data_IF_265841043724
#
_entry.id   IF_265841043724
#
_cell.length_a   1.000
_cell.length_b   1.000
_cell.length_c   1.000
_cell.angle_alpha   90.00
_cell.angle_beta   90.00
_cell.angle_gamma   90.00
#
_symmetry.space_group_name_H-M   'P 1'
#
loop_
_entity.id
_entity.type
_entity.pdbx_description
1 polymer ?
#
# COMPACT_ATOMS: atom_id res chain seq x y z
N UNK A 1 -15.71 5.10 38.34
CA UNK A 1 -15.00 5.58 37.42
C UNK A 1 -15.72 4.94 35.65
N UNK A 2 -15.93 5.49 35.01
CA UNK A 2 -16.50 5.15 33.47
C UNK A 2 -15.07 4.93 32.47
N UNK A 3 -15.73 3.76 31.59
CA UNK A 3 -14.33 3.72 30.93
C UNK A 3 -13.69 5.45 30.07
N UNK A 4 -14.78 6.38 29.83
CA UNK A 4 -14.14 7.49 29.23
C UNK A 4 -13.07 8.36 30.53
N UNK A 5 -13.30 7.81 31.85
CA UNK A 5 -12.13 8.32 32.88
C UNK A 5 -10.71 8.06 32.68
N UNK A 6 -11.04 5.83 32.53
CA UNK A 6 -9.91 5.04 32.10
C UNK A 6 -9.18 5.49 30.82
N UNK A 7 -9.76 6.30 30.05
CA UNK A 7 -9.51 6.83 28.83
C UNK A 7 -8.26 7.97 28.66
N UNK A 8 -9.22 8.93 29.23
CA UNK A 8 -8.33 10.04 29.70
C UNK A 8 -6.67 9.74 30.78
N UNK A 9 -6.76 9.33 32.03
CA UNK A 9 -5.91 8.14 32.50
C UNK A 9 -4.89 8.12 31.57
N UNK A 10 -5.06 6.78 30.72
CA UNK A 10 -4.68 6.31 29.83
C UNK A 10 -3.51 7.03 28.56
N UNK A 11 -4.80 8.17 28.42
CA UNK A 11 -4.18 9.38 27.15
C UNK A 11 -2.61 10.25 27.93
N UNK A 12 -3.40 10.62 29.80
CA UNK A 12 -1.98 11.14 30.36
C UNK A 12 -1.18 10.73 30.63
N UNK A 13 -1.25 9.39 30.73
CA UNK A 13 0.13 8.50 30.86
C UNK A 13 0.98 8.06 29.85
N UNK A 14 0.36 7.54 28.24
CA UNK A 14 1.06 7.17 27.17
C UNK A 14 0.82 8.58 25.98
N UNK A 15 -0.25 9.06 26.46
CA UNK A 15 -0.78 9.68 24.75
C UNK A 15 0.44 10.79 24.41
N UNK A 16 0.36 10.99 23.14
CA UNK A 16 1.30 11.30 22.40
C UNK A 16 2.79 10.84 21.89
N UNK A 17 3.62 10.13 23.17
CA UNK A 17 4.79 10.49 23.67
C UNK A 17 4.97 8.91 23.22
N UNK A 18 3.33 8.08 23.59
CA UNK A 18 3.68 6.40 23.35
C UNK A 18 2.92 5.59 22.54
N UNK A 19 1.63 6.46 22.87
CA UNK A 19 0.69 5.82 22.24
C UNK A 19 -0.68 7.19 21.52
N UNK A 20 -0.46 6.41 19.92
CA UNK A 20 -1.44 7.42 19.27
C UNK A 20 -2.40 6.87 18.15
N UNK A 21 -3.36 7.76 17.74
CA UNK A 21 -4.75 7.44 17.15
C UNK A 21 -4.58 7.92 16.15
N UNK A 22 -4.65 7.84 14.92
CA UNK A 22 -5.19 7.92 14.01
C UNK A 22 -5.55 7.49 12.87
N UNK A 23 -6.42 7.90 12.05
CA UNK A 23 -7.00 7.02 10.94
C UNK A 23 -8.04 5.66 11.26
N UNK A 24 -8.68 5.51 12.27
CA UNK A 24 -9.42 4.90 13.22
C UNK A 24 -8.27 3.51 13.43
N UNK A 25 -7.02 3.64 13.37
CA UNK A 25 -6.25 2.55 14.44
C UNK A 25 -4.99 3.48 15.24
N UNK A 26 -4.69 2.30 15.84
CA UNK A 26 -3.75 2.06 17.08
C UNK A 26 -2.56 2.56 16.70
N UNK A 27 -1.70 3.34 17.05
CA UNK A 27 -0.21 3.40 16.73
C UNK A 27 0.67 3.23 17.99
N UNK A 28 1.30 2.56 18.49
CA UNK A 28 2.20 2.13 19.40
C UNK A 28 3.82 2.26 19.20
N UNK A 29 4.81 3.26 20.40
CA UNK A 29 6.02 3.28 20.26
C UNK A 29 6.57 1.85 20.21
N UNK A 30 7.22 1.00 19.43
CA UNK A 30 7.53 -0.16 19.55
C UNK A 30 9.27 0.45 19.69
N UNK A 31 9.90 -0.17 20.93
CA UNK A 31 11.34 -0.26 20.73
C UNK A 31 12.52 -0.41 20.15
N UNK A 32 11.83 -0.22 18.70
CA UNK A 32 12.51 0.14 17.20
C UNK A 32 12.87 1.43 17.20
N UNK A 33 12.24 2.22 18.05
CA UNK A 33 12.04 3.88 17.61
C UNK A 33 10.80 4.65 16.74
N UNK A 34 9.89 3.21 15.90
CA UNK A 34 8.68 3.80 15.30
C UNK A 34 7.77 3.50 15.83
N UNK A 35 6.49 4.15 15.65
CA UNK A 35 5.23 3.88 15.93
C UNK A 35 4.66 3.10 14.74
N UNK A 36 4.18 1.93 15.61
CA UNK A 36 3.42 0.71 14.63
C UNK A 36 1.65 0.42 15.03
N UNK A 37 1.41 -0.18 14.41
CA UNK A 37 -0.10 -0.36 14.43
C UNK A 37 -0.36 -1.29 14.96
N UNK A 38 -1.07 -1.45 16.10
CA UNK A 38 -1.28 -2.27 17.05
C UNK A 38 -1.70 -3.34 16.44
N UNK A 39 -1.66 -4.39 16.78
CA UNK A 39 -2.31 -5.74 16.48
C UNK A 39 -2.05 -6.98 17.02
N UNK A 40 -3.06 -6.65 18.41
CA UNK A 40 -3.26 -7.38 19.37
C UNK A 40 -2.15 -7.93 20.49
N UNK A 41 -1.27 -7.19 20.66
CA UNK A 41 -0.19 -7.63 21.83
C UNK A 41 -0.04 -6.23 22.47
N UNK A 42 -0.87 -6.10 23.62
CA UNK A 42 -0.86 -4.56 24.28
C UNK A 42 1.26 -4.47 24.37
N UNK A 43 1.60 -3.39 24.17
CA UNK A 43 3.00 -2.87 24.75
C UNK A 43 2.91 -2.61 26.12
N UNK A 44 4.09 -3.12 26.56
CA UNK A 44 4.90 -2.92 27.91
C UNK A 44 3.49 -2.38 28.70
N UNK A 45 2.66 -3.15 29.46
CA UNK A 45 1.73 -2.96 30.42
C UNK A 45 2.01 -2.54 31.76
N UNK A 46 3.87 -3.54 31.85
CA UNK A 46 4.55 -2.99 32.81
C UNK A 46 4.74 -1.34 33.21
N UNK A 47 4.79 -0.97 32.04
CA UNK A 47 5.56 1.34 32.38
C UNK A 47 3.77 1.60 33.13
N UNK A 48 2.95 1.23 32.62
CA UNK A 48 1.55 1.91 33.02
C UNK A 48 1.18 1.40 34.95
N UNK A 49 2.32 0.31 34.83
CA UNK A 49 1.82 -0.22 36.22
C UNK A 49 3.05 0.06 36.72
N UNK A 50 4.17 0.33 36.40
CA UNK A 50 4.81 0.91 37.41
C UNK A 50 4.79 2.64 37.34
N UNK A 51 4.19 3.53 36.36
CA UNK A 51 3.82 4.54 37.39
C UNK A 51 3.01 4.96 38.18
N UNK A 52 1.76 3.78 37.79
CA UNK A 52 0.46 3.79 38.70
C UNK A 52 1.18 3.38 40.35
N UNK A 53 1.80 2.67 40.34
CA UNK A 53 2.74 2.17 42.04
C UNK A 53 3.52 3.43 42.64
N UNK A 54 3.92 3.96 40.94
CA UNK A 54 5.24 5.06 42.13
C UNK A 54 4.08 6.30 42.16
N UNK A 55 2.81 6.65 41.60
CA UNK A 55 1.57 7.43 42.03
C UNK A 55 1.42 7.13 43.51
N UNK A 56 0.76 5.67 43.54
CA UNK A 56 0.53 5.36 44.43
C UNK A 56 0.92 5.56 45.72
N UNK A 57 2.71 5.26 45.86
CA UNK A 57 3.78 5.37 46.63
C UNK A 57 3.70 6.48 47.12
N UNK A 58 3.73 7.85 46.01
CA UNK A 58 4.24 9.24 46.22
C UNK A 58 2.64 9.69 47.14
N UNK A 59 1.37 9.13 46.95
CA UNK A 59 0.33 9.81 47.88
C UNK A 59 0.59 8.96 48.89
N UNK A 60 0.30 7.84 49.51
CA UNK A 60 1.14 7.15 50.82
C UNK A 60 2.63 7.88 52.08
N UNK A 61 3.28 8.54 51.03
CA UNK A 61 4.19 9.07 51.60
C UNK A 61 3.88 10.76 51.77
N UNK A 62 2.97 11.76 51.02
CA UNK A 62 2.50 12.83 51.63
C UNK A 62 2.03 12.83 53.39
N UNK A 63 2.82 13.87 53.64
CA UNK A 63 2.82 14.52 55.48
C UNK A 63 1.17 14.70 55.67
N UNK A 64 0.73 14.03 56.90
CA UNK A 64 -0.82 13.85 57.39
C UNK A 64 -1.34 15.52 56.86
N UNK A 65 -0.55 16.28 56.76
CA UNK A 65 -1.54 17.70 57.30
C UNK A 65 -1.33 18.34 56.10
N UNK A 66 -0.86 17.41 54.86
CA UNK A 66 -1.07 17.63 53.20
C UNK A 66 -2.21 18.48 52.71
N UNK A 67 -2.51 19.76 52.49
CA UNK A 67 -3.86 20.53 51.94
C UNK A 67 -4.11 19.96 50.28
N UNK A 68 -4.75 19.89 49.95
CA UNK A 68 -5.71 19.27 48.82
C UNK A 68 -5.47 20.41 47.90
N UNK A 69 -4.31 21.36 47.89
CA UNK A 69 -4.24 22.41 46.97
C UNK A 69 -2.82 22.62 46.14
N UNK A 70 -2.85 22.85 44.88
CA UNK A 70 -1.85 22.96 44.08
C UNK A 70 -0.70 22.78 44.26
N UNK A 71 -0.38 24.45 44.81
CA UNK A 71 1.17 24.25 45.10
C UNK A 71 1.06 24.15 46.19
N UNK A 72 0.41 23.65 47.35
CA UNK A 72 1.22 23.11 48.32
C UNK A 72 1.64 21.58 48.12
N UNK A 73 0.49 20.99 46.99
CA UNK A 73 1.16 19.60 46.70
C UNK A 73 2.85 19.60 45.71
N UNK A 74 2.50 20.92 44.77
CA UNK A 74 3.82 20.85 44.30
C UNK A 74 4.91 21.04 45.12
N UNK A 75 4.77 21.75 46.40
CA UNK A 75 5.85 21.66 47.44
C UNK A 75 6.31 20.81 47.82
N UNK A 76 5.28 19.68 48.12
CA UNK A 76 5.02 18.12 49.38
C UNK A 76 6.69 16.98 47.84
N UNK A 77 5.67 17.65 46.35
CA UNK A 77 6.71 16.93 45.58
C UNK A 77 7.55 16.89 45.57
N UNK A 78 8.10 18.86 45.53
CA UNK A 78 9.34 18.85 45.56
C UNK A 78 10.19 18.64 46.81
N UNK A 79 9.89 18.97 47.74
CA UNK A 79 10.25 18.22 49.41
C UNK A 79 10.74 16.60 48.95
N UNK A 80 10.26 15.73 48.63
CA UNK A 80 10.31 14.32 48.37
C UNK A 80 11.73 13.92 47.51
N UNK A 81 11.21 15.33 46.28
CA UNK A 81 12.54 15.75 45.07
C UNK A 81 14.18 15.85 46.05
N UNK A 82 13.63 16.57 46.64
CA UNK A 82 15.05 17.27 47.31
C UNK A 82 15.75 16.24 48.29
N UNK A 83 14.74 15.03 48.93
CA UNK A 83 15.02 14.66 49.97
C UNK A 83 15.74 13.42 49.10
N UNK A 84 15.50 13.14 48.07
CA UNK A 84 15.42 11.74 47.38
C UNK A 84 17.29 12.08 46.59
N UNK A 85 17.35 13.19 47.26
CA UNK A 85 19.09 13.79 46.50
C UNK A 85 18.74 14.10 45.18
N UNK A 86 17.63 14.69 44.11
CA UNK A 86 16.68 15.08 42.99
C UNK A 86 17.69 13.77 42.39
N UNK A 87 17.55 12.85 42.77
CA UNK A 87 17.94 11.75 41.63
C UNK A 87 16.49 10.47 41.22
N UNK A 88 16.09 10.81 40.33
CA UNK A 88 14.55 10.41 40.30
C UNK A 88 14.44 8.74 40.81
N UNK A 89 15.53 8.00 40.00
CA UNK A 89 15.47 5.93 40.28
C UNK A 89 15.49 5.79 41.99
N UNK A 90 15.59 7.18 43.09
CA UNK A 90 16.23 7.20 44.35
C UNK A 90 14.80 7.09 44.60
N UNK A 91 13.85 8.43 44.18
CA UNK A 91 12.81 8.91 44.45
C UNK A 91 11.39 7.55 44.20
N UNK A 92 11.76 7.04 43.23
CA UNK A 92 10.56 5.95 42.60
C UNK A 92 11.19 4.78 43.21
N UNK A 93 11.85 4.28 43.64
CA UNK A 93 11.96 3.15 44.60
C UNK A 93 11.72 3.42 45.87
N UNK A 94 11.52 4.73 46.74
CA UNK A 94 10.95 5.33 47.92
C UNK A 94 9.53 4.87 47.73
N UNK A 95 8.97 5.41 46.71
CA UNK A 95 7.61 5.61 46.03
C UNK A 95 6.86 4.43 45.80
N UNK A 96 7.69 3.06 45.40
CA UNK A 96 7.41 2.06 45.16
C UNK A 96 7.12 1.56 46.70
N UNK A 97 8.57 1.46 47.83
CA UNK A 97 8.67 1.14 48.88
C UNK A 97 7.17 0.95 49.80
N UNK A 98 7.16 2.56 49.54
CA UNK A 98 5.41 3.33 50.42
C UNK A 98 4.32 2.21 49.91
N UNK A 99 3.86 2.37 48.62
CA UNK A 99 3.12 2.02 48.04
C UNK A 99 3.49 -0.30 48.87
N UNK A 100 4.11 -0.78 48.51
CA UNK A 100 4.30 -2.19 48.84
C UNK A 100 4.36 -2.59 50.36
N UNK A 101 4.63 -1.20 51.08
CA UNK A 101 4.50 -1.52 52.41
C UNK A 101 3.14 -1.24 52.88
N UNK A 102 2.04 -0.96 52.01
CA UNK A 102 0.79 -0.24 52.38
C UNK A 102 0.77 1.03 53.41
N UNK A 103 1.55 1.94 53.08
CA UNK A 103 2.27 2.43 54.41
C UNK A 103 0.68 3.22 54.71
N UNK A 104 0.50 3.78 55.84
CA UNK A 104 -1.20 4.49 56.11
C UNK A 104 -2.55 3.75 56.04
N UNK A 105 -1.79 2.56 55.58
CA UNK A 105 -3.23 1.69 55.19
C UNK A 105 -4.19 1.30 56.79
N UNK A 106 -2.99 1.05 58.31
CA UNK A 106 -4.01 1.12 59.24
C UNK A 106 -4.84 2.41 59.96
N UNK A 107 -4.52 3.41 59.28
CA UNK A 107 -5.17 4.78 59.55
C UNK A 107 -6.55 4.39 58.91
N UNK A 108 -6.93 3.80 57.85
CA UNK A 108 -8.17 3.47 56.86
C UNK A 108 -9.35 2.65 57.48
N UNK A 109 -8.44 0.90 58.24
CA UNK A 109 -8.98 0.31 58.87
C UNK A 109 -9.61 0.25 60.06
N UNK A 110 -8.82 0.78 61.01
CA UNK A 110 -9.43 1.58 61.96
C UNK A 110 -10.83 2.15 62.38
N UNK A 111 -11.63 2.35 61.42
CA UNK A 111 -13.05 2.70 60.86
C UNK A 111 -13.54 1.78 59.86
N UNK A 112 -14.46 1.05 60.56
CA UNK A 112 -15.41 -0.03 59.58
C UNK A 112 -15.95 0.74 58.89
N UNK A 113 -15.89 0.16 57.67
CA UNK A 113 -17.47 0.25 56.48
C UNK A 113 -16.74 0.65 55.13
N UNK A 114 -17.00 -0.38 54.19
CA UNK A 114 -16.41 -0.40 52.56
C UNK A 114 -17.15 1.08 51.93
N UNK A 115 -17.85 1.65 52.59
CA UNK A 115 -18.74 2.88 51.93
C UNK A 115 -18.80 4.01 52.68
N UNK A 116 -17.40 4.38 53.38
CA UNK A 116 -17.24 5.57 54.20
C UNK A 116 -16.87 6.85 52.92
N UNK A 117 -18.25 7.84 53.21
CA UNK A 117 -18.18 9.28 52.28
C UNK A 117 -17.00 9.45 51.56
N UNK A 118 -16.66 9.01 50.19
CA UNK A 118 -15.66 9.93 49.59
C UNK A 118 -14.68 11.10 49.97
N UNK A 119 -15.76 12.17 50.50
CA UNK A 119 -16.03 13.69 50.39
C UNK A 119 -15.68 14.15 51.66
N UNK A 120 -15.52 13.60 53.10
CA UNK A 120 -16.01 13.75 54.20
C UNK A 120 -14.71 14.34 54.87
N UNK A 121 -13.32 13.21 54.55
CA UNK A 121 -12.25 12.67 55.77
C UNK A 121 -11.13 13.68 55.20
N UNK A 122 -11.49 14.75 55.34
CA UNK A 122 -9.70 15.78 54.80
C UNK A 122 -8.86 15.29 55.26
N UNK A 123 -8.68 14.72 57.03
CA UNK A 123 -7.11 14.25 57.37
C UNK A 123 -6.81 13.11 56.78
N UNK A 124 -7.58 12.07 56.19
CA UNK A 124 -6.75 11.13 55.74
C UNK A 124 -7.01 10.96 53.42
N UNK A 125 -7.24 12.15 53.11
CA UNK A 125 -7.75 11.85 51.40
C UNK A 125 -6.19 11.07 50.76
N UNK A 126 -5.34 11.89 51.27
CA UNK A 126 -3.84 11.03 50.54
C UNK A 126 -3.92 9.54 50.38
N UNK A 127 -4.65 9.24 51.71
CA UNK A 127 -4.26 6.92 51.80
C UNK A 127 -5.71 6.64 50.84
N UNK A 128 -6.63 7.60 51.11
CA UNK A 128 -7.83 7.36 49.68
C UNK A 128 -7.59 7.89 48.58
N UNK A 129 -6.85 8.60 48.24
CA UNK A 129 -6.36 8.68 46.68
C UNK A 129 -5.03 7.42 46.53
N UNK A 130 -4.46 7.26 47.30
CA UNK A 130 -3.78 6.23 47.46
C UNK A 130 -4.85 4.79 46.31
N UNK A 131 -5.59 4.73 47.44
CA UNK A 131 -6.59 3.14 47.08
C UNK A 131 -7.16 3.53 45.63
N UNK A 132 -7.51 4.66 45.73
CA UNK A 132 -7.95 5.06 43.94
C UNK A 132 -7.50 4.73 42.81
N UNK A 133 -6.19 4.97 42.77
CA UNK A 133 -4.88 4.85 42.32
C UNK A 133 -4.93 2.91 42.21
N UNK A 134 -4.74 2.22 42.89
CA UNK A 134 -4.33 1.44 43.33
C UNK A 134 -5.47 0.76 42.39
N UNK A 135 -6.97 0.94 42.95
CA UNK A 135 -7.82 0.30 42.20
C UNK A 135 -8.28 0.47 40.63
N UNK A 136 -7.85 2.00 40.52
CA UNK A 136 -7.69 2.57 38.51
C UNK A 136 -6.46 1.29 37.91
N UNK A 137 -5.54 0.96 38.57
CA UNK A 137 -4.52 0.28 37.87
C UNK A 137 -4.92 -1.34 37.85
N UNK A 138 -5.99 -1.86 38.67
CA UNK A 138 -6.30 -3.14 38.52
C UNK A 138 -7.56 -3.03 37.50
N UNK A 139 -8.02 -1.83 37.63
CA UNK A 139 -9.50 -1.62 36.15
C UNK A 139 -8.39 -1.54 34.63
N UNK A 140 -7.71 -0.49 34.84
CA UNK A 140 -6.56 -0.43 33.64
C UNK A 140 -6.13 -1.60 32.86
N UNK A 141 -5.14 -2.22 33.75
CA UNK A 141 -4.79 -3.52 33.66
C UNK A 141 -5.96 -4.35 33.01
N UNK A 142 -7.32 -4.58 33.20
CA UNK A 142 -8.09 -5.92 33.13
C UNK A 142 -9.01 -4.96 32.03
N UNK A 143 -9.04 -3.33 31.31
CA UNK A 143 -9.56 -3.20 30.36
C UNK A 143 -8.84 -2.92 29.19
N UNK A 144 -7.37 -3.22 29.43
CA UNK A 144 -6.36 -3.35 28.23
C UNK A 144 -6.46 -4.33 27.99
N UNK A 145 -6.12 -5.29 28.72
CA UNK A 145 -5.96 -6.92 28.49
C UNK A 145 -7.20 -7.41 27.91
N UNK A 146 -8.65 -6.87 27.91
CA UNK A 146 -10.19 -7.34 27.26
C UNK A 146 -10.08 -6.45 25.89
N UNK A 147 -8.94 -5.38 25.76
CA UNK A 147 -8.89 -4.68 24.80
C UNK A 147 -9.90 -3.08 24.36
N UNK A 148 -11.12 -3.98 25.35
CA UNK A 148 -12.28 -2.49 25.27
C UNK A 148 -11.62 -1.35 25.35
N UNK A 149 -11.05 -0.80 25.81
CA UNK A 149 -10.31 1.07 26.27
C UNK A 149 -9.53 0.92 25.09
N UNK A 150 -9.03 0.36 24.30
CA UNK A 150 -8.36 0.55 22.97
C UNK A 150 -8.98 0.52 21.86
N UNK A 151 -10.01 -0.44 21.43
CA UNK A 151 -11.24 -0.02 20.89
C UNK A 151 -12.25 1.39 21.16
N UNK A 152 -12.84 1.63 22.26
CA UNK A 152 -13.48 3.19 22.49
C UNK A 152 -12.21 4.03 22.33
N UNK A 153 -10.45 4.36 22.54
CA UNK A 153 -10.02 5.18 21.97
C UNK A 153 -9.66 4.99 20.35
N UNK A 154 -9.56 3.85 20.04
CA UNK A 154 -9.79 4.03 18.45
C UNK A 154 -11.00 4.58 17.71
N UNK A 155 -11.91 4.61 18.51
CA UNK A 155 -13.82 4.97 18.11
C UNK A 155 -13.62 6.58 18.42
N UNK A 156 -12.76 7.22 19.21
CA UNK A 156 -13.07 8.05 19.90
C UNK A 156 -12.12 9.24 19.70
N UNK A 157 -10.81 8.61 19.59
CA UNK A 157 -9.80 9.78 19.91
C UNK A 157 -9.07 9.58 18.45
N UNK A 158 -8.91 11.17 18.28
CA UNK A 158 -8.04 11.22 16.97
C UNK A 158 -6.76 12.10 17.00
N UNK A 159 -5.60 11.65 16.97
CA UNK A 159 -4.34 12.91 16.91
C UNK A 159 -3.73 12.91 15.74
N UNK A 160 -3.14 14.48 16.01
CA UNK A 160 -2.32 14.93 14.61
C UNK A 160 -1.47 14.03 14.12
N UNK A 161 -1.51 13.21 12.78
CA UNK A 161 -0.35 12.30 12.01
C UNK A 161 0.69 13.90 11.87
N UNK A 162 1.22 13.55 12.85
CA UNK A 162 3.10 14.34 12.11
C UNK A 162 3.86 13.14 11.50
N UNK A 163 4.13 13.31 10.79
CA UNK A 163 5.43 12.19 10.47
C UNK A 163 6.44 13.18 9.63
N UNK A 164 7.46 12.50 10.50
CA UNK A 164 8.98 12.68 10.29
C UNK A 164 9.06 12.14 8.89
N UNK A 165 10.19 12.81 8.39
CA UNK A 165 11.33 11.92 6.57
C UNK A 165 12.04 10.81 7.45
N UNK A 166 11.81 10.30 8.43
CA UNK A 166 13.11 9.29 8.50
C UNK A 166 12.28 7.78 8.49
N UNK A 167 13.30 6.79 8.81
CA UNK A 167 12.98 5.53 8.86
C UNK A 167 13.53 4.37 9.95
N UNK A 168 13.30 4.20 10.91
CA UNK A 168 13.96 2.91 11.83
C UNK A 168 14.28 2.16 11.35
N UNK A 169 15.93 1.27 11.34
CA UNK A 169 16.01 0.04 11.15
C UNK A 169 16.36 -0.85 12.05
N UNK A 170 16.38 -1.87 12.19
CA UNK A 170 16.69 -2.68 13.28
C UNK A 170 18.08 -1.94 14.20
N UNK A 171 18.95 -1.65 13.96
CA UNK A 171 20.03 -0.84 14.70
C UNK A 171 20.58 0.26 14.49
N UNK A 172 19.97 1.60 13.65
CA UNK A 172 19.96 2.56 13.44
C UNK A 172 18.75 3.24 13.18
N UNK A 173 18.43 4.67 13.09
CA UNK A 173 17.56 5.50 12.60
C UNK A 173 18.24 6.55 11.66
N UNK A 174 17.42 6.47 10.20
CA UNK A 174 18.23 7.16 9.32
C UNK A 174 17.03 8.64 9.04
N UNK A 175 17.76 9.58 9.22
CA UNK A 175 16.68 10.89 9.06
C UNK A 175 17.04 11.40 7.69
N UNK A 176 16.22 11.70 6.61
CA UNK A 176 16.12 12.10 5.40
C UNK A 176 16.27 13.95 5.04
N UNK A 177 17.17 14.82 5.38
CA UNK A 177 17.00 16.01 5.36
C UNK A 177 16.84 16.64 3.89
N UNK A 178 15.63 17.51 3.70
CA UNK A 178 16.10 18.54 2.39
C UNK A 178 17.31 18.21 1.72
N UNK A 179 17.59 18.45 0.52
CA UNK A 179 18.61 18.44 -0.69
C UNK A 179 19.13 16.53 -1.05
N UNK A 180 18.20 15.86 -0.41
CA UNK A 180 18.58 14.07 -0.78
C UNK A 180 19.52 13.68 0.60
N UNK A 181 20.17 14.32 1.51
CA UNK A 181 21.17 13.89 2.12
C UNK A 181 20.38 12.89 3.26
N UNK A 182 20.86 11.67 3.54
CA UNK A 182 20.89 10.96 4.24
C UNK A 182 21.56 10.84 5.60
N UNK A 183 20.90 10.96 6.43
CA UNK A 183 21.71 10.69 7.74
C UNK A 183 21.48 10.16 9.05
N UNK A 184 22.26 9.05 9.56
CA UNK A 184 22.20 8.45 10.78
C UNK A 184 22.49 9.33 11.99
N UNK A 185 21.22 8.66 12.49
CA UNK A 185 20.19 9.44 13.89
C UNK A 185 20.49 8.78 15.11
N UNK A 186 20.38 8.82 16.23
CA UNK A 186 19.89 8.56 17.27
C UNK A 186 18.56 8.33 17.47
N UNK A 187 18.00 7.00 18.03
CA UNK A 187 16.28 6.76 17.79
C UNK A 187 15.50 8.23 18.62
N UNK A 188 16.80 8.35 20.21
CA UNK A 188 16.34 9.27 21.11
C UNK A 188 15.99 10.86 20.34
N UNK A 189 16.47 10.68 19.45
CA UNK A 189 16.51 11.94 18.87
C UNK A 189 15.39 12.19 17.86
N UNK A 190 15.07 11.66 17.02
CA UNK A 190 14.21 11.82 16.26
C UNK A 190 12.45 11.30 16.72
N UNK A 191 11.51 12.39 16.75
CA UNK A 191 10.25 11.55 17.00
C UNK A 191 9.35 11.41 15.91
N UNK A 192 8.20 11.06 15.86
CA UNK A 192 7.41 11.05 14.74
C UNK A 192 7.36 10.25 13.61
N UNK A 193 8.23 8.77 13.92
CA UNK A 193 8.61 8.06 12.78
C UNK A 193 7.69 6.42 13.02
N UNK A 194 6.77 6.54 11.31
CA UNK A 194 6.38 5.16 11.37
C UNK A 194 6.48 4.27 10.37
N UNK A 195 7.83 4.60 9.72
CA UNK A 195 8.33 3.50 8.62
C UNK A 195 9.39 2.80 10.09
N UNK A 196 9.65 1.41 9.74
CA UNK A 196 9.92 0.32 10.58
C UNK A 196 10.27 -0.56 9.61
N UNK A 197 11.57 -0.29 8.84
CA UNK A 197 12.61 -2.06 8.61
C UNK A 197 13.24 -2.90 8.85
N UNK A 198 12.46 -3.96 9.14
CA UNK A 198 13.04 -5.26 9.41
C UNK A 198 14.56 -5.37 9.31
N UNK A 199 15.35 -4.73 9.00
CA UNK A 199 16.73 -5.31 8.59
C UNK A 199 18.26 -3.79 9.23
N UNK A 200 19.13 -4.84 9.16
CA UNK A 200 20.41 -4.08 9.50
C UNK A 200 20.66 -2.92 8.21
N UNK A 201 20.28 -1.94 8.60
CA UNK A 201 21.58 -1.19 7.53
C UNK A 201 22.83 -1.81 7.51
N UNK A 202 22.94 -2.42 6.08
CA UNK A 202 24.56 -2.68 5.73
C UNK A 202 25.05 -1.92 5.02
N UNK A 203 26.61 -1.54 5.95
CA UNK A 203 27.01 0.10 5.61
C UNK A 203 27.95 0.09 4.07
N UNK A 204 28.70 0.93 4.38
CA UNK A 204 29.05 1.19 2.79
C UNK A 204 28.19 0.81 1.47
N UNK A 205 27.56 1.66 0.59
CA UNK A 205 27.34 0.31 -0.64
C UNK A 205 28.40 0.54 -1.58
N UNK A 206 28.98 -1.14 -2.11
CA UNK A 206 29.98 -0.95 -2.42
C UNK A 206 29.68 -0.31 -4.12
N UNK A 207 30.58 0.37 -4.86
CA UNK A 207 30.57 0.66 -6.13
C UNK A 207 30.16 0.09 -7.05
N UNK A 208 30.55 -0.70 -6.73
CA UNK A 208 29.50 -1.88 -8.03
C UNK A 208 28.12 -1.93 -8.25
N UNK A 209 27.75 -2.24 -7.02
CA UNK A 209 26.09 -2.65 -5.97
C UNK A 209 25.55 -0.88 -7.26
N UNK A 210 26.41 0.38 -6.57
CA UNK A 210 25.44 1.38 -7.01
C UNK A 210 25.98 1.57 -8.43
N UNK A 211 26.93 1.03 -9.33
CA UNK A 211 26.83 1.05 -10.91
C UNK A 211 26.03 0.21 -11.06
N UNK A 212 25.84 -1.02 -10.56
CA UNK A 212 24.90 -2.21 -11.41
C UNK A 212 23.73 -1.33 -10.50
N UNK A 213 22.87 -0.84 -9.91
CA UNK A 213 21.88 -0.25 -9.50
C UNK A 213 21.62 1.31 -10.83
N UNK A 214 22.53 1.97 -11.32
CA UNK A 214 22.50 3.09 -12.33
C UNK A 214 22.51 2.29 -13.07
N UNK A 215 23.27 1.10 -13.63
CA UNK A 215 23.08 0.77 -15.05
C UNK A 215 21.42 0.17 -14.94
N UNK A 216 21.40 -0.50 -13.98
CA UNK A 216 19.90 -0.95 -13.97
C UNK A 216 18.60 -0.15 -14.41
N UNK A 217 18.83 1.56 -13.91
CA UNK A 217 17.76 2.43 -14.09
C UNK A 217 18.06 2.61 -15.68
N UNK A 218 19.18 2.93 -15.86
CA UNK A 218 19.29 3.84 -17.62
C UNK A 218 18.90 2.14 -18.35
N UNK A 219 18.34 1.08 -17.97
CA UNK A 219 18.04 0.10 -18.90
C UNK A 219 16.92 -0.51 -18.59
N UNK A 220 16.16 0.14 -17.58
CA UNK A 220 14.83 -0.10 -17.21
C UNK A 220 14.01 1.40 -18.56
N UNK A 221 12.26 -0.14 -18.31
CA UNK A 221 11.55 1.12 -19.34
C UNK A 221 11.54 2.31 -19.36
N UNK A 222 11.35 3.13 -17.94
CA UNK A 222 11.26 4.44 -17.60
C UNK A 222 12.51 5.67 -17.80
N UNK A 223 13.79 5.05 -18.37
CA UNK A 223 15.11 5.37 -18.56
C UNK A 223 15.44 5.78 -19.81
N UNK A 224 14.70 4.69 -20.81
CA UNK A 224 14.54 3.88 -22.17
C UNK A 224 13.90 5.47 -23.03
N UNK A 225 14.39 6.35 -23.22
CA UNK A 225 12.96 7.25 -23.80
C UNK A 225 12.78 6.82 -24.91
N UNK A 226 14.10 6.43 -25.93
CA UNK A 226 13.17 5.71 -27.15
C UNK A 226 12.22 4.72 -26.92
N UNK A 227 12.43 3.72 -26.27
CA UNK A 227 11.24 2.59 -25.73
C UNK A 227 10.02 3.47 -25.25
N UNK A 228 10.03 4.12 -24.29
CA UNK A 228 9.04 4.53 -23.97
C UNK A 228 8.45 5.64 -25.17
N UNK A 229 9.12 6.53 -25.43
CA UNK A 229 8.05 7.24 -26.72
C UNK A 229 7.70 6.09 -27.61
N UNK A 230 7.86 4.90 -28.09
CA UNK A 230 7.64 4.43 -28.85
C UNK A 230 6.51 3.57 -28.11
N UNK A 231 6.18 3.05 -27.27
CA UNK A 231 5.39 2.46 -26.18
C UNK A 231 4.24 3.53 -26.62
N UNK A 232 4.61 5.09 -25.72
CA UNK A 232 3.65 5.80 -26.30
C UNK A 232 2.93 6.44 -27.57
N UNK A 233 4.02 6.15 -28.40
CA UNK A 233 3.04 6.02 -29.80
C UNK A 233 2.14 5.26 -30.35
N UNK A 234 2.77 3.86 -29.70
CA UNK A 234 1.92 2.23 -29.53
C UNK A 234 0.31 2.61 -28.76
N UNK A 235 0.50 3.24 -27.63
CA UNK A 235 -0.65 3.65 -27.31
C UNK A 235 -1.65 4.49 -27.54
N UNK A 236 -1.31 5.57 -28.22
CA UNK A 236 -1.88 6.56 -29.35
C UNK A 236 -2.43 5.92 -30.25
N UNK A 237 -1.90 4.86 -31.10
CA UNK A 237 -2.44 4.38 -32.22
C UNK A 237 -3.64 3.41 -31.36
N UNK A 238 -3.52 2.43 -30.63
CA UNK A 238 -4.18 1.68 -30.18
C UNK A 238 -5.84 2.29 -29.34
N UNK A 239 -5.26 3.79 -28.98
CA UNK A 239 -6.74 4.44 -28.27
C UNK A 239 -7.38 5.11 -29.98
N UNK A 240 -6.63 5.33 -30.79
CA UNK A 240 -7.25 5.54 -32.20
C UNK A 240 -8.14 5.01 -32.67
N UNK A 241 -8.27 3.59 -32.14
CA UNK A 241 -8.81 2.22 -32.49
C UNK A 241 -8.06 1.14 -34.15
N UNK A 242 -6.52 1.88 -33.86
CA UNK A 242 -5.56 1.18 -34.91
C UNK A 242 -4.93 -0.17 -34.40
N UNK A 243 -4.82 -1.15 -35.22
CA UNK A 243 -4.41 -2.26 -34.79
C UNK A 243 -2.83 -2.64 -34.15
N UNK A 244 -3.01 -2.66 -32.92
CA UNK A 244 -1.18 -2.37 -32.46
C UNK A 244 -0.62 -3.98 -32.58
N UNK A 245 -0.22 -4.28 -33.41
CA UNK A 245 0.13 -5.98 -33.50
C UNK A 245 1.56 -6.07 -32.75
N UNK A 246 2.20 -5.46 -32.26
CA UNK A 246 3.52 -5.22 -30.71
C UNK A 246 3.28 -5.30 -29.47
N UNK A 247 3.94 -6.42 -29.37
CA UNK A 247 4.04 -6.72 -27.63
C UNK A 247 5.73 -5.80 -27.41
N UNK A 248 5.35 -4.58 -26.39
CA UNK A 248 6.89 -4.60 -26.13
C UNK A 248 6.75 -5.27 -24.49
N UNK A 249 8.00 -6.47 -25.06
CA UNK A 249 8.65 -7.27 -23.96
C UNK A 249 9.86 -5.97 -23.01
N UNK A 250 9.81 -5.74 -21.79
CA UNK A 250 11.07 -5.34 -21.20
C UNK A 250 11.41 -5.58 -20.32
N UNK A 251 12.54 -6.03 -20.01
CA UNK A 251 13.16 -6.45 -18.31
C UNK A 251 12.76 -4.95 -17.49
N UNK A 252 11.71 -4.94 -16.61
CA UNK A 252 11.50 -3.99 -15.48
C UNK A 252 10.76 -4.36 -14.80
N UNK A 253 10.75 -3.90 -13.32
CA UNK A 253 10.03 -3.69 -12.19
C UNK A 253 8.60 -3.80 -11.83
N UNK A 254 8.57 -3.45 -13.08
CA UNK A 254 6.79 -3.18 -13.23
C UNK A 254 6.27 -1.49 -12.89
N UNK A 255 5.50 -1.08 -13.47
CA UNK A 255 4.97 0.28 -12.83
C UNK A 255 3.81 0.58 -14.00
N UNK A 256 2.73 1.57 -13.74
CA UNK A 256 1.72 2.02 -14.65
C UNK A 256 1.08 2.71 -14.06
N UNK A 257 0.89 3.95 -15.21
CA UNK A 257 0.49 5.03 -14.95
C UNK A 257 -0.95 5.51 -14.84
N UNK A 258 -1.23 4.22 -14.94
CA UNK A 258 -3.07 4.73 -15.84
C UNK A 258 -4.24 3.91 -15.33
N UNK A 259 -4.32 4.13 -13.84
CA UNK A 259 -5.13 3.73 -12.94
C UNK A 259 -6.03 2.31 -12.91
N UNK A 260 -7.94 2.65 -13.16
CA UNK A 260 -8.28 1.95 -13.41
C UNK A 260 -8.37 1.03 -14.96
N UNK A 261 -7.87 1.42 -16.01
CA UNK A 261 -7.35 1.06 -17.65
C UNK A 261 -5.95 0.61 -17.33
N UNK A 262 -5.28 0.24 -16.41
CA UNK A 262 -4.46 -0.97 -16.08
C UNK A 262 -4.50 -2.30 -15.14
N UNK A 263 -4.25 -2.89 -15.85
CA UNK A 263 -4.22 -4.37 -14.52
C UNK A 263 -2.68 -5.10 -14.50
N UNK A 264 -2.63 -5.33 -13.93
CA UNK A 264 -1.44 -6.45 -13.91
C UNK A 264 -2.24 -7.92 -13.45
N UNK A 265 -1.13 -8.69 -14.65
CA UNK A 265 -1.60 -10.40 -13.73
C UNK A 265 -0.63 -11.01 -13.56
N UNK A 266 -0.77 -12.55 -12.92
CA UNK A 266 0.36 -13.49 -13.43
C UNK A 266 0.05 -13.96 -14.19
N UNK A 267 1.86 -14.33 -15.34
CA UNK A 267 1.26 -15.17 -16.19
C UNK A 267 0.92 -16.35 -16.14
N UNK A 268 1.42 -17.13 -14.91
CA UNK A 268 0.16 -18.43 -14.95
C UNK A 268 -0.69 -18.50 -14.83
N UNK A 269 -1.53 -17.30 -15.05
CA UNK A 269 -3.26 -17.52 -15.23
C UNK A 269 -3.34 -18.39 -16.29
N UNK A 270 -2.08 -17.88 -17.55
CA UNK A 270 -2.63 -19.08 -18.86
C UNK A 270 -1.89 -20.77 -18.51
N UNK A 271 -1.63 -21.21 -17.41
CA UNK A 271 -1.77 -22.65 -17.01
C UNK A 271 -3.14 -22.95 -16.09
N UNK A 272 -3.93 -22.35 -15.92
CA UNK A 272 -4.97 -22.38 -14.75
C UNK A 272 -6.64 -21.85 -15.72
N UNK A 273 -7.12 -22.56 -16.13
CA UNK A 273 -8.60 -22.45 -16.76
C UNK A 273 -9.47 -21.72 -16.34
N UNK A 274 -9.56 -22.27 -14.19
CA UNK A 274 -10.18 -21.75 -13.49
C UNK A 274 -9.56 -20.33 -13.01
N UNK A 275 -8.39 -20.13 -12.69
CA UNK A 275 -7.99 -18.86 -12.62
C UNK A 275 -7.55 -17.78 -13.53
N UNK A 276 -7.71 -18.58 -14.79
CA UNK A 276 -8.28 -17.70 -15.88
C UNK A 276 -9.52 -16.83 -15.52
N UNK A 277 -10.44 -17.71 -15.78
CA UNK A 277 -11.87 -17.21 -15.38
C UNK A 277 -12.36 -16.55 -14.72
N UNK A 278 -11.42 -16.19 -13.38
CA UNK A 278 -11.60 -15.40 -12.25
C UNK A 278 -11.21 -13.97 -12.60
N UNK A 279 -9.96 -14.10 -13.27
CA UNK A 279 -9.29 -13.10 -13.31
C UNK A 279 -9.32 -12.01 -14.86
N UNK A 280 -10.47 -12.89 -15.99
CA UNK A 280 -10.34 -12.53 -17.44
C UNK A 280 -11.46 -11.15 -17.24
N UNK A 281 -12.60 -10.87 -16.19
CA UNK A 281 -13.11 -10.17 -15.81
C UNK A 281 -12.70 -8.52 -15.26
N UNK A 282 -11.43 -8.83 -14.63
CA UNK A 282 -10.80 -7.51 -13.87
C UNK A 282 -9.24 -7.28 -15.26
N UNK A 283 -9.36 -7.79 -16.51
CA UNK A 283 -8.80 -7.48 -17.34
C UNK A 283 -9.55 -7.15 -18.27
N UNK A 284 -10.72 -7.43 -18.30
CA UNK A 284 -11.65 -7.44 -19.48
C UNK A 284 -12.07 -5.21 -19.24
N UNK A 285 -11.87 -4.58 -20.44
CA UNK A 285 -11.92 -3.28 -20.31
C UNK A 285 -10.74 -2.25 -20.46
N UNK A 286 -9.54 -3.00 -19.43
CA UNK A 286 -7.62 -2.47 -19.76
C UNK A 286 -7.46 -2.54 -20.86
N UNK A 287 -7.05 -1.51 -21.81
CA UNK A 287 -6.14 -0.90 -22.80
C UNK A 287 -4.35 -1.45 -22.50
N UNK A 288 -4.15 -1.39 -21.20
CA UNK A 288 -2.72 -2.03 -20.66
C UNK A 288 -2.92 -3.02 -19.58
N UNK A 289 -1.89 -3.66 -19.92
CA UNK A 289 -1.58 -5.52 -19.31
C UNK A 289 -0.12 -5.73 -19.35
N UNK A 290 0.28 -5.83 -17.53
CA UNK A 290 1.22 -6.07 -17.56
C UNK A 290 1.69 -7.34 -16.67
N UNK A 291 2.72 -8.31 -17.14
CA UNK A 291 2.79 -9.39 -16.37
C UNK A 291 4.28 -9.71 -15.88
N UNK A 292 4.11 -10.08 -14.90
CA UNK A 292 5.62 -10.36 -14.80
C UNK A 292 6.36 -11.79 -14.06
N UNK A 293 6.90 -12.25 -14.61
CA UNK A 293 7.24 -13.18 -14.50
C UNK A 293 8.60 -13.72 -12.91
N UNK A 294 8.08 -14.80 -12.26
CA UNK A 294 8.89 -15.37 -10.78
C UNK A 294 9.78 -15.42 -11.34
N UNK A 295 11.56 -14.82 -11.22
CA UNK A 295 13.00 -15.58 -11.16
C UNK A 295 12.92 -16.76 -10.63
N UNK A 296 13.28 -18.32 -11.56
CA UNK A 296 13.30 -19.18 -11.18
C UNK A 296 12.39 -20.61 -11.07
N UNK A 297 11.26 -19.86 -11.72
CA UNK A 297 10.06 -21.35 -11.96
C UNK A 297 10.05 -21.67 -13.09
N UNK A 298 10.39 -23.25 -13.05
CA UNK A 298 10.22 -24.10 -14.39
C UNK A 298 9.10 -23.89 -15.26
N UNK A 299 7.72 -22.66 -14.81
CA UNK A 299 7.12 -22.48 -15.49
C UNK A 299 7.39 -20.96 -16.29
N UNK A 300 8.14 -21.37 -17.21
CA UNK A 300 8.09 -19.92 -17.99
C UNK A 300 6.71 -19.69 -19.16
N UNK A 301 7.05 -18.74 -19.42
CA UNK A 301 5.76 -17.68 -20.08
C UNK A 301 5.97 -19.26 -21.38
N UNK A 302 4.80 -19.65 -21.90
CA UNK A 302 4.99 -20.24 -23.17
C UNK A 302 4.36 -19.45 -24.52
N UNK A 303 4.98 -19.40 -25.79
CA UNK A 303 4.77 -18.98 -26.70
C UNK A 303 3.72 -19.14 -27.35
N UNK A 304 2.28 -20.13 -26.96
CA UNK A 304 1.43 -20.24 -27.13
C UNK A 304 0.43 -19.34 -26.62
N UNK A 305 1.17 -19.07 -25.52
CA UNK A 305 0.06 -18.32 -24.38
C UNK A 305 0.16 -16.82 -25.06
N UNK A 306 0.92 -15.98 -25.96
CA UNK A 306 1.09 -14.60 -26.25
C UNK A 306 -0.08 -14.85 -27.66
N UNK A 307 0.09 -15.74 -28.40
CA UNK A 307 -0.64 -16.00 -29.53
C UNK A 307 -2.07 -16.06 -29.31
N UNK A 308 -2.46 -16.68 -27.80
CA UNK A 308 -3.98 -16.90 -27.63
C UNK A 308 -4.15 -14.72 -26.91
N UNK A 309 -2.98 -14.55 -26.42
CA UNK A 309 -3.40 -13.20 -26.32
C UNK A 309 -3.46 -12.12 -27.35
N UNK A 310 -2.75 -12.05 -28.31
CA UNK A 310 -2.72 -11.87 -29.71
C UNK A 310 -3.61 -11.45 -30.86
N UNK A 311 -3.96 -12.32 -30.77
CA UNK A 311 -5.89 -12.58 -31.39
C UNK A 311 -6.51 -11.78 -31.44
N UNK A 312 -7.04 -11.46 -32.68
CA UNK A 312 -8.13 -10.49 -32.70
C UNK A 312 -9.36 -10.50 -31.67
N UNK A 313 -9.38 -11.54 -31.41
CA UNK A 313 -10.24 -11.53 -30.31
C UNK A 313 -10.34 -11.15 -29.01
N UNK A 314 -8.73 -10.89 -28.42
CA UNK A 314 -8.41 -10.49 -27.87
C UNK A 314 -8.66 -11.49 -25.89
N UNK A 315 -8.97 -10.42 -24.91
CA UNK A 315 -9.23 -11.41 -23.73
C UNK A 315 -10.86 -11.74 -23.81
N UNK A 316 -11.39 -10.72 -24.60
CA UNK A 316 -12.83 -10.36 -24.23
C UNK A 316 -13.34 -11.26 -24.93
N UNK A 317 -12.93 -11.87 -26.19
CA UNK A 317 -13.28 -13.85 -26.77
C UNK A 317 -13.46 -14.62 -25.52
N UNK A 318 -12.87 -14.89 -24.89
CA UNK A 318 -12.58 -15.50 -23.85
C UNK A 318 -13.50 -15.76 -22.81
N UNK A 319 -13.94 -14.91 -22.83
CA UNK A 319 -15.72 -14.80 -21.85
C UNK A 319 -16.04 -15.74 -21.47
N UNK A 320 -16.18 -16.62 -20.61
CA UNK A 320 -17.57 -17.98 -20.35
C UNK A 320 -18.79 -17.93 -21.24
N UNK A 321 -18.97 -18.80 -21.83
CA UNK A 321 -20.30 -19.02 -22.72
C UNK A 321 -21.73 -18.28 -21.89
N UNK A 322 -21.65 -18.28 -20.41
CA UNK A 322 -23.00 -17.73 -20.00
C UNK A 322 -22.91 -16.36 -19.90
N UNK A 323 -22.36 -15.81 -20.35
CA UNK A 323 -22.66 -14.32 -20.05
C UNK A 323 -22.38 -13.77 -21.86
N UNK A 324 -23.03 -13.98 -22.59
CA UNK A 324 -23.52 -13.20 -23.59
C UNK A 324 -25.28 -12.41 -23.49
N UNK A 325 -25.61 -11.63 -22.70
CA UNK A 325 -26.66 -10.88 -23.10
C UNK A 325 -25.91 -9.67 -23.78
N UNK A 326 -26.41 -10.24 -24.98
CA UNK A 326 -26.92 -8.33 -26.08
C UNK A 326 -26.94 -7.63 -25.28
N UNK A 327 -26.48 -6.39 -26.02
CA UNK A 327 -25.85 -5.13 -25.28
C UNK A 327 -25.28 -4.45 -24.17
N UNK A 328 -23.97 -4.46 -25.28
CA UNK A 328 -23.04 -3.26 -24.82
C UNK A 328 -23.00 -2.02 -26.00
N UNK A 329 -24.09 -2.08 -27.12
CA UNK A 329 -23.93 -0.90 -27.64
C UNK A 329 -24.81 -0.13 -27.49
N UNK A 330 -24.93 0.14 -26.38
CA UNK A 330 -26.13 1.08 -25.86
C UNK A 330 -25.61 2.12 -25.92
N UNK A 331 -24.03 2.98 -26.08
CA UNK A 331 -23.72 4.33 -25.38
C UNK A 331 -23.55 5.20 -26.70
N UNK A 332 -23.07 4.56 -27.79
CA UNK A 332 -22.92 4.92 -29.14
C UNK A 332 -23.91 4.13 -30.63
N UNK A 333 -24.90 3.74 -30.35
CA UNK A 333 -25.28 3.54 -31.46
C UNK A 333 -26.56 4.52 -32.35
N UNK A 334 -26.46 5.87 -31.76
CA UNK A 334 -27.09 6.79 -32.01
C UNK A 334 -27.24 7.36 -33.04
N UNK A 335 -25.81 7.07 -34.14
CA UNK A 335 -25.13 8.47 -35.09
C UNK A 335 -24.72 7.17 -36.39
N UNK A 336 -25.17 6.19 -36.65
CA UNK A 336 -24.58 5.08 -37.78
C UNK A 336 -25.91 3.90 -38.28
N UNK A 337 -26.29 4.29 -39.44
CA UNK A 337 -27.50 3.44 -39.72
C UNK A 337 -26.83 2.00 -39.62
N UNK A 338 -27.66 0.92 -39.52
CA UNK A 338 -27.14 -0.41 -39.34
C UNK A 338 -26.64 -1.04 -40.89
N UNK A 339 -26.45 -0.69 -41.66
CA UNK A 339 -25.91 -0.86 -43.07
C UNK A 339 -24.52 -0.51 -42.95
N UNK A 340 -23.97 0.68 -42.61
CA UNK A 340 -22.98 1.51 -42.20
C UNK A 340 -21.98 0.58 -41.18
N UNK A 341 -22.81 -0.17 -40.15
CA UNK A 341 -21.93 -0.75 -39.29
C UNK A 341 -21.34 -1.91 -39.82
N UNK A 342 -22.61 -2.42 -40.38
CA UNK A 342 -21.95 -3.75 -40.93
C UNK A 342 -20.69 -3.47 -42.03
N UNK A 343 -20.56 -2.27 -42.57
CA UNK A 343 -19.92 -2.34 -43.73
C UNK A 343 -18.36 -2.01 -43.20
N UNK A 344 -18.54 -1.17 -41.84
CA UNK A 344 -17.43 -0.95 -41.32
C UNK A 344 -16.41 -2.06 -40.67
N UNK A 345 -17.27 -3.01 -39.65
CA UNK A 345 -16.76 -4.38 -38.89
C UNK A 345 -16.75 -5.12 -39.48
N UNK A 346 -17.49 -5.47 -40.85
CA UNK A 346 -17.45 -6.52 -41.18
C UNK A 346 -16.30 -6.93 -42.72
N UNK A 347 -16.37 -5.55 -42.92
CA UNK A 347 -15.24 -5.67 -44.17
C UNK A 347 -15.88 -6.26 -45.20
N UNK A 348 -15.26 -5.60 -46.21
CA UNK A 348 -15.40 -6.42 -47.45
C UNK A 348 -14.31 -7.86 -47.59
N UNK A 349 -14.20 -8.62 -48.35
CA UNK A 349 -13.17 -9.59 -48.86
C UNK A 349 -12.68 -8.99 -50.26
N UNK A 350 -11.25 -9.53 -50.27
CA UNK A 350 -10.23 -9.22 -51.37
C UNK A 350 -10.86 -8.72 -52.75
N UNK A 351 -11.26 -8.29 -53.30
CA UNK A 351 -11.77 -8.04 -54.55
C UNK A 351 -10.69 -7.45 -55.37
N UNK A 352 -10.83 -7.60 -56.93
CA UNK A 352 -9.71 -7.78 -57.22
C UNK A 352 -9.00 -6.22 -57.55
N UNK A 353 -10.24 -5.09 -57.49
CA UNK A 353 -9.76 -4.05 -57.17
C UNK A 353 -8.71 -3.60 -56.06
N UNK A 354 -9.24 -4.50 -54.99
CA UNK A 354 -8.17 -4.73 -53.67
C UNK A 354 -6.81 -4.83 -54.12
N UNK A 355 -6.80 -5.99 -54.79
CA UNK A 355 -4.93 -6.76 -55.69
C UNK A 355 -4.57 -5.38 -56.37
N UNK A 356 -5.08 -4.84 -57.17
CA UNK A 356 -4.36 -3.76 -57.82
C UNK A 356 -4.06 -2.45 -56.84
N UNK A 357 -4.88 -2.43 -56.16
CA UNK A 357 -4.50 -1.28 -55.30
C UNK A 357 -3.03 -1.73 -54.15
N UNK A 358 -3.38 -2.66 -53.68
CA UNK A 358 -2.61 -3.38 -52.99
C UNK A 358 -0.49 -3.25 -54.02
N UNK A 359 -0.98 -3.96 -55.22
CA UNK A 359 0.18 -3.53 -56.09
C UNK A 359 0.71 -2.08 -56.07
N UNK A 360 -0.19 -1.09 -56.18
CA UNK A 360 0.27 0.38 -56.36
C UNK A 360 1.14 0.71 -54.97
N UNK A 361 0.42 -0.01 -54.21
CA UNK A 361 1.35 1.15 -52.80
C UNK A 361 1.91 -0.05 -51.95
N UNK A 362 2.38 -1.34 -52.66
CA UNK A 362 3.24 -1.77 -51.81
C UNK A 362 5.12 -1.87 -52.28
N UNK A 363 6.02 -1.45 -51.56
CA UNK A 363 7.26 -1.35 -51.69
C UNK A 363 7.97 -2.63 -51.79
N UNK A 364 8.51 -3.03 -53.27
CA UNK A 364 8.73 -3.97 -53.29
C UNK A 364 10.53 -4.02 -53.68
N UNK A 365 10.86 -4.82 -53.15
CA UNK A 365 13.02 -4.58 -53.05
C UNK A 365 13.24 -5.21 -54.55
N UNK A 366 14.27 -4.55 -54.89
CA UNK A 366 14.47 -4.87 -56.69
C UNK A 366 14.82 -6.34 -56.54
N UNK A 367 15.77 -7.01 -55.32
CA UNK A 367 16.22 -8.33 -55.07
C UNK A 367 14.85 -9.45 -55.88
N UNK A 368 13.63 -9.41 -54.96
CA UNK A 368 12.19 -9.96 -56.02
C UNK A 368 11.25 -9.68 -56.43
N UNK A 369 11.87 -8.64 -57.51
CA UNK A 369 10.66 -7.85 -58.23
C UNK A 369 10.42 -8.67 -59.57
N UNK A 370 10.99 -10.15 -60.00
CA UNK A 370 10.33 -10.95 -60.75
C UNK A 370 9.10 -11.79 -59.60
N UNK A 371 9.65 -11.92 -58.54
CA UNK A 371 8.73 -12.82 -57.96
C UNK A 371 7.53 -12.47 -57.47
N UNK A 372 7.77 -10.59 -57.18
CA UNK A 372 6.82 -10.25 -56.75
C UNK A 372 5.60 -10.34 -57.96
N UNK A 373 6.58 -9.84 -58.96
CA UNK A 373 5.32 -10.00 -60.44
C UNK A 373 4.02 -11.49 -60.35
N UNK A 374 5.33 -12.06 -60.66
CA UNK A 374 4.64 -13.89 -60.08
C UNK A 374 3.18 -13.76 -58.87
N UNK A 375 3.26 -13.51 -58.04
CA UNK A 375 2.91 -13.10 -56.71
C UNK A 375 1.47 -12.59 -57.19
N UNK A 376 1.84 -11.34 -57.99
CA UNK A 376 0.45 -10.31 -58.35
C UNK A 376 -0.54 -11.08 -59.27
N UNK A 377 0.00 -11.98 -60.49
CA UNK A 377 -0.64 -13.07 -61.18
C UNK A 377 -1.12 -13.69 -60.80
N UNK A 378 -0.45 -14.83 -59.61
CA UNK A 378 -1.36 -15.57 -59.22
C UNK A 378 -2.71 -14.71 -58.35
N UNK A 379 -2.30 -13.73 -57.57
CA UNK A 379 -3.48 -13.10 -57.00
C UNK A 379 -4.65 -12.92 -57.34
N UNK A 380 -4.68 -12.10 -59.17
CA UNK A 380 -5.27 -11.76 -59.54
C UNK A 380 -6.63 -12.98 -60.30
N UNK A 381 -5.47 -14.10 -60.39
CA UNK A 381 -5.93 -15.46 -60.83
C UNK A 381 -7.02 -15.91 -59.67
N UNK A 382 -6.72 -15.56 -58.77
CA UNK A 382 -7.25 -16.43 -57.34
C UNK A 382 -8.83 -15.93 -57.05
N UNK A 383 -9.26 -17.01 -56.56
CA UNK A 383 -11.06 -16.70 -55.69
C UNK A 383 -10.70 -15.46 -54.78
N UNK A 384 -11.06 -14.84 -54.02
CA UNK A 384 -11.64 -13.99 -53.12
C UNK A 384 -10.99 -15.15 -51.42
N UNK A 385 -11.45 -16.04 -51.60
CA UNK A 385 -11.32 -16.80 -50.05
C UNK A 385 -9.64 -16.79 -50.23
N UNK A 386 -9.00 -17.38 -51.39
CA UNK A 386 -7.34 -17.45 -50.97
C UNK A 386 -6.65 -16.08 -51.21
N UNK A 387 -7.10 -15.00 -52.01
CA UNK A 387 -6.34 -13.62 -51.91
C UNK A 387 -6.79 -13.50 -50.18
N UNK A 388 -8.30 -13.79 -49.55
CA UNK A 388 -7.97 -13.53 -48.19
C UNK A 388 -6.78 -13.92 -47.26
N UNK A 389 -7.11 -15.30 -47.73
CA UNK A 389 -5.49 -16.01 -46.74
C UNK A 389 -4.19 -15.49 -47.04
N UNK A 390 -3.94 -15.01 -48.33
CA UNK A 390 -2.86 -13.87 -48.68
C UNK A 390 -2.96 -12.96 -48.04
N UNK A 391 -3.90 -12.21 -47.73
CA UNK A 391 -4.21 -11.07 -47.29
C UNK A 391 -3.82 -11.06 -45.36
N UNK A 392 -4.59 -12.24 -44.69
CA UNK A 392 -4.42 -12.50 -43.93
C UNK A 392 -2.84 -13.08 -42.91
N UNK A 393 -2.14 -13.78 -43.98
CA UNK A 393 -0.43 -14.44 -44.11
C UNK A 393 -0.09 -12.65 -43.96
N UNK A 394 0.39 -12.05 -44.86
CA UNK A 394 0.88 -10.57 -45.10
C UNK A 394 0.22 -9.64 -44.02
N UNK A 395 -1.12 -9.39 -43.90
CA UNK A 395 -1.51 -7.98 -43.08
C UNK A 395 -2.00 -8.70 -41.59
N UNK A 396 -2.45 -9.89 -41.23
CA UNK A 396 -3.16 -10.52 -40.62
C UNK A 396 -4.62 -10.69 -40.10
N UNK A 397 -5.34 -9.75 -41.31
CA UNK A 397 -6.71 -9.58 -41.40
C UNK A 397 -7.02 -10.31 -42.81
N UNK A 398 -8.27 -10.76 -42.47
CA UNK A 398 -8.83 -11.76 -43.87
C UNK A 398 -9.57 -10.54 -44.77
N UNK A 399 -9.86 -9.66 -45.24
CA UNK A 399 -10.80 -8.39 -44.82
C UNK A 399 -10.00 -7.15 -45.02
N UNK A 400 -10.69 -6.50 -46.01
CA UNK A 400 -10.47 -5.02 -46.45
C UNK A 400 -11.36 -3.97 -45.71
N UNK A 401 -11.09 -3.30 -45.03
CA UNK A 401 -11.22 -2.67 -43.95
C UNK A 401 -12.20 -1.20 -45.41
N UNK A 402 -12.81 -0.23 -44.47
CA UNK A 402 -13.58 0.44 -45.06
C UNK A 402 -12.77 2.01 -45.93
N UNK A 403 -11.77 1.72 -45.59
CA UNK A 403 -10.23 3.22 -45.91
C UNK A 403 -9.84 2.67 -47.31
N UNK A 404 -10.26 1.36 -47.58
CA UNK A 404 -8.96 0.01 -48.16
C UNK A 404 -7.48 0.10 -48.02
N UNK A 405 -6.71 -0.27 -49.15
CA UNK A 405 -5.29 -0.46 -49.03
C UNK A 405 -4.75 0.81 -48.75
N UNK A 406 -3.66 1.14 -47.61
CA UNK A 406 -2.69 2.17 -48.32
C UNK A 406 -1.59 1.98 -47.92
N UNK A 407 -0.59 2.98 -48.25
CA UNK A 407 0.93 2.94 -48.64
C UNK A 407 1.23 3.74 -47.46
N UNK A 408 2.04 3.33 -46.45
CA UNK A 408 2.99 3.65 -45.67
C UNK A 408 4.10 4.55 -45.46
N UNK A 409 4.30 5.82 -45.57
CA UNK A 409 5.34 6.27 -45.73
C UNK A 409 5.75 6.50 -44.12
N UNK A 410 6.88 5.57 -43.39
CA UNK A 410 7.25 5.94 -42.67
C UNK A 410 8.20 7.64 -42.57
N UNK A 411 7.62 8.76 -42.09
CA UNK A 411 8.16 9.93 -42.07
C UNK A 411 9.12 9.56 -40.22
#
# INVERSE_FOLDING_TARGET
MSIREHALMLWIIEGSDFLRFHEGDCYMLHPCGAFQRYKGVPPDSSRISSLLLELEGMFRRFPEDSPRDHERLLQVINQQWQEAGENEELLKTRCIKAAVSNVGESLVKQRGGDDADMDGDVKNWRVYAARVVLQLKVRLARELTEEKLLHYMVEWCETPKRTASACCFEHCCVEYCDEGVARQVARANIKDVYTFIPHKLKGVVQPDIVERLQKFYRQMFWCNLPIFKCCQAAQALAKRGYNVVRIFIGLSSGGAMYGANFAYFDPNIGWNEDEMRKQIEQLNGCFVLTGQEAPGTNKRLREDLYKKFMGAEGISGRKPYGLRPSSWAAAFSCLLARLTLVRIWAGSGVSDADVRRWTEVATVSHEVQTQAGWLWEILEESDEAYRAKVLKFTTGVHRIGYVGIQSFEAR
#
